data_IF_746554468310
#
_entry.id   IF_746554468310
#
_cell.length_a   1.000
_cell.length_b   1.000
_cell.length_c   1.000
_cell.angle_alpha   90.00
_cell.angle_beta   90.00
_cell.angle_gamma   90.00
#
_symmetry.space_group_name_H-M   'P 1'
#
loop_
_entity.id
_entity.type
_entity.pdbx_description
1 polymer ?
#
# COMPACT_ATOMS: atom_id res chain seq x y z
N UNK A 1 3.85 -9.57 0.86
CA UNK A 1 5.82 -10.17 0.67
C UNK A 1 5.84 -9.83 -0.65
N UNK A 2 6.44 -8.12 -0.75
CA UNK A 2 6.28 -8.67 -2.53
C UNK A 2 7.58 -9.22 -3.23
N UNK A 3 7.53 -10.06 -4.28
CA UNK A 3 8.86 -10.14 -5.28
C UNK A 3 9.92 -9.67 -5.66
N UNK A 4 11.06 -9.50 -5.47
CA UNK A 4 11.95 -8.44 -6.22
C UNK A 4 11.32 -8.14 -7.79
N UNK A 5 10.79 -8.91 -8.65
CA UNK A 5 10.51 -8.83 -9.63
C UNK A 5 9.06 -7.30 -9.97
N UNK A 6 8.70 -7.52 -8.63
CA UNK A 6 7.39 -6.74 -8.49
C UNK A 6 7.98 -5.33 -8.54
N UNK A 7 9.04 -5.50 -7.53
CA UNK A 7 9.95 -3.72 -7.33
C UNK A 7 10.43 -3.20 -8.80
N UNK A 8 11.16 -4.24 -9.38
CA UNK A 8 11.65 -3.59 -10.24
C UNK A 8 10.32 -3.29 -11.70
N UNK A 9 9.36 -3.74 -11.78
CA UNK A 9 8.41 -3.38 -12.98
C UNK A 9 7.70 -2.37 -12.08
N UNK A 10 7.47 -1.61 -10.93
CA UNK A 10 7.34 -0.59 -10.37
C UNK A 10 8.14 0.96 -10.71
N UNK A 11 9.24 0.22 -10.57
CA UNK A 11 10.24 0.94 -11.32
C UNK A 11 10.49 1.30 -12.30
N UNK A 12 10.31 0.66 -13.20
CA UNK A 12 10.20 0.59 -14.60
C UNK A 12 9.29 1.16 -15.29
N UNK A 13 8.09 1.57 -14.60
CA UNK A 13 6.88 2.39 -14.78
C UNK A 13 7.36 3.71 -14.53
N UNK A 14 7.93 3.84 -13.66
CA UNK A 14 8.71 5.15 -13.03
C UNK A 14 9.23 5.88 -14.20
N UNK A 15 10.39 5.13 -14.36
CA UNK A 15 11.62 5.58 -14.96
C UNK A 15 11.33 5.37 -16.72
N UNK A 16 10.25 4.84 -16.79
CA UNK A 16 9.94 4.74 -18.18
C UNK A 16 8.99 4.52 -19.23
N UNK A 17 7.62 5.04 -18.17
CA UNK A 17 6.40 5.37 -18.50
C UNK A 17 5.76 4.60 -18.99
N UNK A 18 5.90 3.62 -18.49
CA UNK A 18 5.37 2.47 -19.15
C UNK A 18 3.39 2.22 -19.00
N UNK A 19 3.22 2.24 -20.04
CA UNK A 19 1.22 1.99 -19.40
C UNK A 19 0.62 1.21 -18.40
N UNK A 20 -0.22 1.72 -18.20
CA UNK A 20 -0.74 0.76 -17.03
C UNK A 20 -1.26 -0.51 -17.42
N UNK A 21 -1.59 -0.48 -18.91
CA UNK A 21 -2.57 -1.87 -19.40
C UNK A 21 -1.10 -2.36 -19.49
N UNK A 22 0.35 -2.39 -20.24
CA UNK A 22 1.29 -3.02 -20.08
C UNK A 22 2.04 -3.67 -18.85
N UNK A 23 1.72 -2.70 -17.84
CA UNK A 23 1.88 -3.59 -15.99
C UNK A 23 1.41 -3.74 -15.97
N UNK A 24 -0.20 -3.88 -16.22
CA UNK A 24 -1.45 -5.13 -15.91
C UNK A 24 -0.67 -6.33 -16.29
N UNK A 25 -0.65 -6.37 -17.69
CA UNK A 25 -0.32 -7.75 -18.43
C UNK A 25 0.84 -8.39 -17.41
N UNK A 26 2.42 -7.61 -17.26
CA UNK A 26 3.44 -8.23 -16.90
C UNK A 26 2.96 -8.27 -15.16
N UNK A 27 2.88 -7.64 -14.83
CA UNK A 27 2.36 -7.89 -13.49
C UNK A 27 1.35 -9.69 -13.23
N UNK A 28 0.45 -9.30 -13.68
CA UNK A 28 -0.17 -10.63 -14.10
C UNK A 28 0.15 -11.73 -14.32
N UNK A 29 1.33 -11.83 -15.46
CA UNK A 29 1.96 -13.26 -16.10
C UNK A 29 2.78 -13.43 -14.86
N UNK A 30 3.60 -12.72 -14.56
CA UNK A 30 4.70 -13.28 -13.01
C UNK A 30 4.13 -13.14 -11.67
N UNK A 31 2.91 -12.61 -11.43
CA UNK A 31 2.98 -13.12 -10.09
C UNK A 31 1.39 -12.98 -9.59
N UNK A 32 0.59 -12.82 -10.64
CA UNK A 32 -1.17 -13.23 -10.82
C UNK A 32 -1.79 -11.88 -10.31
N UNK A 33 -0.97 -11.00 -10.13
CA UNK A 33 -1.59 -9.68 -9.49
C UNK A 33 -1.90 -8.11 -10.69
N UNK A 34 -2.99 -7.53 -10.45
CA UNK A 34 -2.75 -5.94 -11.31
C UNK A 34 -1.75 -4.70 -10.46
N UNK A 35 -1.33 -4.42 -11.27
CA UNK A 35 -1.02 -3.13 -11.24
C UNK A 35 -1.58 -2.20 -9.50
N UNK A 36 -2.99 -2.48 -10.17
CA UNK A 36 -3.74 -1.38 -9.13
C UNK A 36 -3.93 -2.16 -7.99
N UNK A 37 -4.05 -3.65 -7.56
CA UNK A 37 -3.51 -4.24 -6.45
C UNK A 37 -2.44 -4.15 -5.60
N UNK A 38 -1.35 -4.09 -6.80
CA UNK A 38 0.18 -3.85 -6.10
C UNK A 38 0.24 -2.54 -5.77
N UNK A 39 -0.21 -1.35 -6.50
CA UNK A 39 -0.22 -0.04 -5.92
C UNK A 39 -1.59 0.11 -4.07
N UNK A 40 -2.36 -0.61 -3.72
CA UNK A 40 -3.12 -0.71 -2.94
C UNK A 40 -2.22 -0.90 -2.19
N UNK A 41 -1.70 -2.09 -2.25
CA UNK A 41 -0.70 -3.18 -1.74
C UNK A 41 0.51 -2.27 -0.84
N UNK A 42 1.46 -1.66 -1.73
CA UNK A 42 2.24 -0.82 -1.05
C UNK A 42 1.71 0.37 -0.84
N UNK A 43 1.06 1.18 -0.79
CA UNK A 43 0.30 2.42 -0.02
C UNK A 43 -0.29 2.23 1.64
N UNK A 44 -0.69 0.69 0.78
CA UNK A 44 -0.91 0.29 2.93
C UNK A 44 0.29 -0.38 3.69
N UNK A 45 1.33 -0.84 3.14
CA UNK A 45 2.44 -0.80 3.87
C UNK A 45 3.54 0.25 4.56
N UNK A 46 3.28 1.26 3.20
CA UNK A 46 3.44 3.05 3.64
C UNK A 46 2.80 2.58 4.85
N UNK A 47 1.09 3.15 4.85
CA UNK A 47 0.81 3.48 6.15
C UNK A 47 0.19 2.71 7.56
N UNK A 48 0.74 1.29 7.04
CA UNK A 48 1.11 0.56 8.39
C UNK A 48 2.49 1.16 8.86
N UNK A 49 3.72 1.48 8.32
CA UNK A 49 5.00 1.74 8.57
C UNK A 49 4.37 3.76 9.61
N UNK A 50 4.01 4.30 8.39
CA UNK A 50 4.34 5.40 9.38
C UNK A 50 2.66 5.24 10.31
N UNK A 51 1.88 4.07 10.83
CA UNK A 51 0.88 4.22 11.89
C UNK A 51 1.81 3.58 13.01
N UNK A 52 3.12 3.07 12.90
CA UNK A 52 3.67 2.45 13.76
C UNK A 52 4.93 3.46 14.55
N UNK A 53 5.74 4.00 13.63
CA UNK A 53 6.61 5.17 13.70
C UNK A 53 6.81 6.43 13.97
N UNK A 54 5.10 7.16 13.66
CA UNK A 54 5.31 8.07 13.65
C UNK A 54 3.88 8.38 14.61
N UNK A 55 3.67 9.48 15.35
CA UNK A 55 2.55 10.15 16.05
C UNK A 55 1.41 10.99 15.18
N UNK A 56 1.38 10.75 13.83
CA UNK A 56 0.95 11.08 12.97
C UNK A 56 -1.06 10.75 12.77
N UNK A 57 -1.60 12.08 12.80
CA UNK A 57 -3.13 11.59 12.67
C UNK A 57 -3.25 10.43 11.43
N UNK A 58 -4.28 9.67 11.77
CA UNK A 58 -4.62 8.41 10.80
C UNK A 58 -5.11 9.67 9.39
N UNK A 59 -5.68 9.76 9.33
CA UNK A 59 -6.18 11.16 8.48
C UNK A 59 -5.11 11.86 7.38
N UNK A 60 -3.82 12.18 7.86
CA UNK A 60 -2.80 12.89 7.23
C UNK A 60 -2.27 11.05 6.61
N UNK A 61 -2.21 10.06 7.22
CA UNK A 61 -0.98 9.34 6.93
C UNK A 61 -1.96 8.97 6.01
N UNK A 62 -3.52 8.84 5.58
CA UNK A 62 -3.79 8.42 4.40
C UNK A 62 -3.70 9.11 3.37
N UNK A 63 -3.66 10.63 3.82
CA UNK A 63 -3.62 11.58 2.40
C UNK A 63 -1.71 11.33 1.85
N UNK A 64 -1.40 11.07 2.89
CA UNK A 64 0.03 10.55 2.41
C UNK A 64 0.40 9.63 1.80
N UNK A 65 -0.58 8.77 1.57
CA UNK A 65 -0.78 6.86 1.24
C UNK A 65 -1.95 7.26 0.23
N UNK A 66 -2.03 8.37 -0.32
CA UNK A 66 -2.69 8.70 -1.71
C UNK A 66 -4.46 8.50 -1.57
N UNK A 67 -4.66 8.24 -0.46
CA UNK A 67 -6.78 8.14 -0.01
C UNK A 67 -6.48 9.87 0.12
N UNK A 68 -7.34 10.21 -0.68
CA UNK A 68 -8.28 11.38 -0.22
C UNK A 68 -9.12 11.36 0.26
N UNK A 69 -9.95 9.92 -0.09
CA UNK A 69 -11.23 9.94 1.21
C UNK A 69 -10.28 9.19 2.19
N UNK A 70 -10.52 9.44 3.64
CA UNK A 70 -10.14 8.62 4.82
C UNK A 70 -11.29 7.34 4.79
N UNK A 71 -12.55 7.29 4.53
CA UNK A 71 -13.44 6.14 4.51
C UNK A 71 -13.24 4.96 3.56
N UNK A 72 -12.29 5.27 2.85
CA UNK A 72 -11.90 4.06 1.74
C UNK A 72 -10.46 4.08 2.03
N UNK A 73 -9.46 5.06 2.60
CA UNK A 73 -8.06 4.15 3.33
C UNK A 73 -8.97 2.97 4.59
N UNK A 74 -9.65 3.37 5.48
CA UNK A 74 -10.27 2.68 6.84
C UNK A 74 -10.35 1.55 5.87
N UNK A 75 -11.80 0.91 4.39
CA UNK A 75 -12.06 0.01 4.63
C UNK A 75 -11.04 -0.65 3.64
N UNK A 76 -9.91 -0.25 3.36
CA UNK A 76 -8.70 -0.92 2.39
C UNK A 76 -7.93 -1.31 3.28
N UNK A 77 -7.27 -0.33 4.55
CA UNK A 77 -6.37 -0.68 5.71
C UNK A 77 -7.25 -2.25 6.48
N UNK A 78 -8.34 -1.67 6.82
CA UNK A 78 -8.80 -3.17 7.44
C UNK A 78 -9.14 -4.20 6.52
N UNK A 79 -9.45 -4.19 5.49
CA UNK A 79 -9.38 -5.22 5.10
C UNK A 79 -8.04 -6.55 4.46
N UNK A 80 -7.22 -5.34 4.29
CA UNK A 80 -5.77 -5.84 4.08
C UNK A 80 -4.73 -6.08 5.83
N UNK A 81 -5.17 -5.91 6.79
CA UNK A 81 -4.52 -6.17 7.92
C UNK A 81 -5.51 -6.93 8.84
N UNK A 82 -6.87 -6.60 8.48
CA UNK A 82 -8.27 -7.07 9.66
C UNK A 82 -7.82 -6.55 10.85
N UNK A 83 -7.50 -4.90 10.65
CA UNK A 83 -7.49 -4.32 12.09
C UNK A 83 -7.76 -3.11 11.44
N UNK A 84 -8.70 -2.04 12.09
CA UNK A 84 -8.48 -0.32 11.48
C UNK A 84 -7.26 -0.10 11.93
N UNK A 85 -7.14 0.64 11.60
CA UNK A 85 -5.66 1.99 11.44
C UNK A 85 -5.30 1.74 13.22
N UNK A 86 -6.23 2.37 13.66
CA UNK A 86 -5.89 3.04 14.90
C UNK A 86 -5.80 1.41 15.87
N UNK A 87 -6.53 0.43 15.76
CA UNK A 87 -6.00 -0.62 16.60
C UNK A 87 -4.85 -1.35 16.37
N UNK A 88 -4.18 -0.99 14.94
CA UNK A 88 -2.98 -1.62 14.08
C UNK A 88 -2.03 -0.73 14.99
N UNK A 89 -2.21 0.22 14.69
CA UNK A 89 -1.61 1.56 15.68
C UNK A 89 -0.86 1.07 17.38
N UNK A 90 -2.09 0.80 17.83
CA UNK A 90 -2.03 0.47 19.55
C UNK A 90 -1.86 -1.04 19.94
N UNK A 91 -2.04 -1.74 18.75
CA UNK A 91 -1.45 -2.98 19.15
C UNK A 91 0.05 -3.61 18.49
N UNK A 92 0.88 -2.90 17.61
CA UNK A 92 1.72 -2.96 17.29
C UNK A 92 2.89 -1.96 17.64
N UNK A 93 2.71 -0.80 18.56
CA UNK A 93 3.41 0.03 19.13
C UNK A 93 4.03 -0.20 20.40
N UNK A 94 2.94 -1.56 21.45
CA UNK A 94 3.44 -1.85 22.58
C UNK A 94 4.33 -3.16 22.61
N UNK A 95 4.72 -3.77 21.40
CA UNK A 95 5.84 -4.26 21.04
C UNK A 95 7.08 -3.99 20.82
N UNK A 96 7.58 -2.88 21.73
CA UNK A 96 9.31 -2.43 21.11
C UNK A 96 9.96 -2.76 22.69
#
# INVERSE_FOLDING_TARGET
HLKPCVAAMASLTEQFHYSAAYINRRLKAEIGITAHTYLTITRLQKASRLLVLTERPVQEIAQDCGYSDPSLFYKAFTRYNSQNPSQYRKEHRFHN
#
